data_IF_207468002004
#
_entry.id   IF_207468002004
#
_cell.length_a   1.000
_cell.length_b   1.000
_cell.length_c   1.000
_cell.angle_alpha   90.00
_cell.angle_beta   90.00
_cell.angle_gamma   90.00
#
_symmetry.space_group_name_H-M   'P 1'
#
loop_
_entity.id
_entity.type
_entity.pdbx_description
1 polymer ?
#
# COMPACT_ATOMS: atom_id res chain seq x y z
N UNK A 1 -4.95 28.88 -19.52
CA UNK A 1 -5.89 28.51 -18.18
C UNK A 1 -5.84 26.93 -18.55
N UNK A 2 -5.61 26.19 -17.69
CA UNK A 2 -6.53 24.83 -17.49
C UNK A 2 -8.21 24.93 -17.46
N UNK A 3 -8.72 23.88 -18.06
CA UNK A 3 -9.79 23.63 -18.00
C UNK A 3 -10.26 23.39 -16.54
N UNK A 4 -11.07 24.17 -16.27
CA UNK A 4 -12.14 23.43 -14.98
C UNK A 4 -12.23 22.36 -14.34
N UNK A 5 -12.51 21.24 -15.19
CA UNK A 5 -12.82 19.75 -15.31
C UNK A 5 -11.51 19.36 -15.35
N UNK A 6 -10.60 19.53 -15.93
CA UNK A 6 -9.04 19.02 -15.75
C UNK A 6 -8.53 19.71 -14.22
N UNK A 7 -8.45 20.51 -13.71
CA UNK A 7 -8.11 21.30 -12.43
C UNK A 7 -9.08 20.28 -11.03
N UNK A 8 -10.17 19.96 -11.37
CA UNK A 8 -10.64 19.59 -10.72
C UNK A 8 -10.51 18.06 -10.34
N UNK A 9 -10.30 17.33 -11.58
CA UNK A 9 -10.32 15.84 -11.63
C UNK A 9 -8.52 15.73 -11.12
N UNK A 10 -7.64 16.61 -11.15
CA UNK A 10 -6.26 16.87 -10.75
C UNK A 10 -6.25 16.93 -9.11
N UNK A 11 -7.06 17.88 -8.67
CA UNK A 11 -7.57 17.85 -6.90
C UNK A 11 -7.88 16.66 -6.62
N UNK A 12 -9.03 15.88 -6.92
CA UNK A 12 -9.69 14.06 -6.70
C UNK A 12 -8.57 13.12 -6.93
N UNK A 13 -7.82 13.46 -7.64
CA UNK A 13 -6.64 12.60 -7.87
C UNK A 13 -5.66 12.58 -7.34
N UNK A 14 -5.27 13.75 -6.23
CA UNK A 14 -3.86 14.46 -5.24
C UNK A 14 -4.60 14.03 -3.63
N UNK A 15 -5.70 14.14 -3.38
CA UNK A 15 -6.67 13.41 -2.59
C UNK A 15 -6.23 12.33 -2.52
N UNK A 16 -6.97 11.11 -3.49
CA UNK A 16 -7.12 9.63 -3.04
C UNK A 16 -5.72 9.46 -3.15
N UNK A 17 -4.71 10.41 -3.43
CA UNK A 17 -3.00 9.81 -3.92
C UNK A 17 -2.59 9.96 -1.86
N UNK A 18 -3.05 10.91 -1.08
CA UNK A 18 -3.12 11.33 0.11
C UNK A 18 -3.47 10.24 0.69
N UNK A 19 -4.90 10.06 0.47
CA UNK A 19 -5.70 8.72 1.40
C UNK A 19 -4.40 7.72 1.15
N UNK A 20 -4.18 7.30 -0.13
CA UNK A 20 -3.55 6.00 -0.35
C UNK A 20 -1.90 5.87 0.61
N UNK A 21 -1.65 7.33 0.50
CA UNK A 21 0.07 7.23 1.23
C UNK A 21 -0.40 6.96 2.90
N UNK A 22 -1.71 7.03 3.15
CA UNK A 22 -2.34 6.84 4.53
C UNK A 22 -2.32 5.75 4.94
N UNK A 23 -3.16 5.03 3.90
CA UNK A 23 -3.71 3.29 3.74
C UNK A 23 -2.24 2.95 3.85
N UNK A 24 -1.09 2.73 3.36
CA UNK A 24 0.13 2.54 3.23
C UNK A 24 0.81 2.32 4.09
N UNK A 25 0.61 3.47 5.08
CA UNK A 25 1.52 3.77 6.09
C UNK A 25 0.72 2.56 7.53
N UNK A 26 -0.57 2.98 7.37
CA UNK A 26 -0.94 2.02 8.32
C UNK A 26 -0.99 0.17 7.87
N UNK A 27 -1.37 0.29 7.12
CA UNK A 27 -1.17 -1.20 6.52
C UNK A 27 0.36 -2.08 7.04
N UNK A 28 1.65 -1.06 6.34
CA UNK A 28 2.37 -1.19 7.47
C UNK A 28 3.05 -1.29 8.55
N UNK A 29 2.24 -0.38 9.40
CA UNK A 29 2.41 -0.63 10.84
C UNK A 29 1.55 -1.62 11.76
N UNK A 30 0.49 -1.78 10.72
CA UNK A 30 -0.12 -3.32 11.29
C UNK A 30 0.71 -4.54 11.25
N UNK A 31 1.24 -4.70 9.63
CA UNK A 31 2.26 -5.70 9.45
C UNK A 31 3.35 -6.03 10.19
N UNK A 32 4.09 -5.24 10.60
CA UNK A 32 5.23 -4.43 11.22
C UNK A 32 4.75 -5.40 12.83
N UNK A 33 3.75 -4.53 13.39
CA UNK A 33 3.31 -5.20 14.78
C UNK A 33 3.10 -6.78 14.76
N UNK A 34 1.92 -7.45 13.34
CA UNK A 34 1.65 -8.97 13.13
C UNK A 34 3.03 -9.35 12.97
N UNK A 35 3.95 -9.22 12.25
CA UNK A 35 5.07 -9.75 12.23
C UNK A 35 6.36 -9.70 13.00
N UNK A 36 6.28 -8.93 14.18
CA UNK A 36 7.30 -8.83 14.93
C UNK A 36 8.17 -8.09 14.53
N UNK A 37 8.12 -7.08 13.18
CA UNK A 37 9.49 -6.80 12.53
C UNK A 37 9.94 -7.48 11.54
N UNK A 38 9.46 -8.94 11.26
CA UNK A 38 10.13 -9.68 10.12
C UNK A 38 9.10 -9.68 9.08
N UNK A 39 9.64 -8.34 7.95
CA UNK A 39 8.82 -8.08 6.63
C UNK A 39 9.76 -8.89 5.51
N UNK A 40 10.76 -9.25 5.78
CA UNK A 40 11.69 -9.45 4.53
C UNK A 40 12.09 -10.87 4.85
N UNK A 41 12.13 -11.73 3.80
CA UNK A 41 12.79 -12.56 4.02
C UNK A 41 14.29 -13.10 3.65
N UNK A 42 15.11 -13.80 3.45
CA UNK A 42 16.55 -13.83 4.14
C UNK A 42 17.13 -13.24 2.30
N UNK A 43 16.78 -13.59 1.30
CA UNK A 43 16.67 -13.06 -0.25
C UNK A 43 16.35 -11.33 -0.07
N UNK A 44 15.49 -11.10 0.18
CA UNK A 44 15.28 -9.48 0.00
C UNK A 44 16.08 -8.86 1.11
N UNK A 45 16.52 -9.48 2.44
CA UNK A 45 17.35 -8.86 3.46
C UNK A 45 19.06 -8.79 2.80
N UNK A 46 19.22 -9.86 2.01
CA UNK A 46 20.46 -9.63 1.29
C UNK A 46 21.20 -8.90 0.24
N UNK A 47 19.16 -8.62 -0.27
CA UNK A 47 19.26 -7.21 -1.73
C UNK A 47 19.01 -6.36 -0.75
N UNK A 48 18.85 -5.88 0.25
CA UNK A 48 18.82 -4.20 0.95
C UNK A 48 17.54 -4.23 0.58
N UNK A 49 16.27 -4.85 0.61
CA UNK A 49 14.57 -4.52 -0.01
C UNK A 49 14.52 -4.00 1.04
N UNK A 50 14.33 -2.73 0.92
CA UNK A 50 12.74 -2.43 2.18
C UNK A 50 11.53 -3.07 2.29
N UNK A 51 10.99 -3.02 3.40
CA UNK A 51 9.91 -3.56 3.72
C UNK A 51 8.62 -2.78 3.48
N UNK A 52 9.04 -1.76 3.10
CA UNK A 52 7.84 -0.72 2.97
C UNK A 52 7.60 -0.87 1.77
N UNK A 53 8.75 -1.44 0.30
CA UNK A 53 8.36 -1.67 -1.19
C UNK A 53 7.81 -2.69 -1.17
N UNK A 54 7.68 -3.50 -0.37
CA UNK A 54 6.56 -4.74 -0.98
C UNK A 54 5.01 -4.21 -0.81
N UNK A 55 4.69 -3.33 0.05
CA UNK A 55 3.45 -2.82 -0.29
C UNK A 55 2.93 -1.78 -1.12
N UNK A 56 3.81 -0.90 -1.66
CA UNK A 56 3.72 0.08 -3.04
C UNK A 56 4.38 -0.67 -4.51
N UNK A 57 5.34 -2.15 -4.31
CA UNK A 57 5.85 -2.57 -5.52
C UNK A 57 4.52 -3.33 -6.01
N UNK A 58 5.25 -4.03 -6.98
CA UNK A 58 4.97 -4.97 -7.56
C UNK A 58 4.10 -6.55 -7.37
N UNK A 59 2.75 -6.77 -7.50
CA UNK A 59 2.63 -8.48 -6.66
C UNK A 59 3.74 -9.25 -6.30
N UNK A 60 4.56 -9.31 -7.88
CA UNK A 60 5.04 -10.66 -7.94
C UNK A 60 6.75 -10.10 -6.92
N UNK A 61 7.24 -9.00 -6.96
CA UNK A 61 7.77 -8.44 -5.89
C UNK A 61 7.83 -8.70 -4.26
N UNK A 62 6.37 -8.53 -4.29
CA UNK A 62 5.95 -8.95 -2.78
C UNK A 62 6.25 -9.86 -2.31
N UNK A 63 5.45 -10.86 -3.18
CA UNK A 63 5.70 -12.28 -3.33
C UNK A 63 7.05 -13.31 -3.08
N UNK A 64 7.75 -12.48 -3.86
CA UNK A 64 9.51 -13.00 -4.00
C UNK A 64 10.43 -12.74 -2.78
N UNK A 65 9.97 -11.92 -2.18
CA UNK A 65 10.88 -11.43 -1.06
C UNK A 65 9.87 -10.95 0.36
N UNK A 66 9.00 -11.07 0.24
CA UNK A 66 8.19 -10.89 1.71
C UNK A 66 8.34 -12.29 2.52
N UNK A 67 8.70 -12.13 4.35
CA UNK A 67 8.56 -12.97 4.43
C UNK A 67 7.61 -14.24 4.90
N UNK A 68 7.48 -15.03 5.26
CA UNK A 68 6.30 -16.02 5.42
C UNK A 68 5.66 -15.42 6.67
N UNK A 69 5.79 -14.93 7.48
CA UNK A 69 4.48 -14.37 8.43
C UNK A 69 3.90 -12.94 7.55
N UNK A 70 4.93 -12.12 6.60
CA UNK A 70 3.99 -11.16 5.76
C UNK A 70 3.09 -11.75 5.20
N UNK A 71 3.22 -12.82 4.20
CA UNK A 71 2.42 -13.53 3.20
C UNK A 71 1.45 -13.89 4.32
N UNK A 72 1.76 -14.84 5.38
CA UNK A 72 0.40 -15.26 6.35
C UNK A 72 -0.52 -14.10 6.69
N UNK A 73 -0.10 -12.49 6.65
CA UNK A 73 -0.62 -11.85 7.50
C UNK A 73 -1.43 -11.15 6.32
N UNK A 74 -0.87 -11.16 4.98
CA UNK A 74 -1.60 -10.46 3.87
C UNK A 74 -2.90 -12.07 3.07
N UNK A 75 -3.07 -13.14 3.70
CA UNK A 75 -4.17 -14.01 3.65
C UNK A 75 -4.90 -13.15 4.42
N UNK A 76 -5.18 -12.69 5.55
CA UNK A 76 -6.28 -12.06 6.68
C UNK A 76 -6.57 -10.50 6.09
N UNK A 77 -5.29 -9.71 5.65
CA UNK A 77 -5.36 -8.26 5.64
C UNK A 77 -4.87 -8.28 4.14
N UNK A 78 -5.43 -8.46 3.50
CA UNK A 78 -4.67 -8.05 1.69
C UNK A 78 -4.34 -6.49 1.83
N UNK A 79 -2.97 -6.73 0.91
CA UNK A 79 -2.67 -5.48 0.41
C UNK A 79 -3.48 -4.89 -0.69
N UNK A 80 -3.40 -3.82 -1.08
CA UNK A 80 -4.07 -2.98 -2.18
C UNK A 80 -2.98 -2.55 -2.83
N UNK A 81 -3.12 -2.28 -3.99
CA UNK A 81 -2.38 -2.05 -5.02
C UNK A 81 -3.04 -0.38 -5.36
N UNK A 82 -2.30 0.23 -5.81
CA UNK A 82 -3.00 2.08 -6.06
C UNK A 82 -4.14 1.67 -6.82
N UNK A 83 -4.29 0.82 -7.84
CA UNK A 83 -5.81 0.50 -9.01
C UNK A 83 -6.70 0.28 -8.37
N UNK A 84 -6.51 -0.77 -7.29
CA UNK A 84 -7.41 -1.58 -6.24
C UNK A 84 -8.13 -0.72 -5.48
N UNK A 85 -6.72 0.27 -5.07
CA UNK A 85 -7.45 1.27 -4.15
C UNK A 85 -8.54 2.29 -4.39
N UNK A 86 -7.80 2.62 -5.26
CA UNK A 86 -8.37 4.12 -6.32
C UNK A 86 -9.92 3.61 -6.81
N UNK A 87 -9.79 2.59 -7.24
CA UNK A 87 -11.74 1.72 -7.63
C UNK A 87 -12.09 2.02 -6.38
N UNK A 88 -11.73 1.29 -5.02
CA UNK A 88 -12.82 1.12 -3.96
C UNK A 88 -12.78 2.65 -3.79
N UNK A 89 -11.76 3.37 -3.56
CA UNK A 89 -11.89 4.75 -3.17
C UNK A 89 -13.00 5.55 -4.15
N UNK A 90 -12.66 5.52 -5.18
CA UNK A 90 -13.82 6.17 -5.56
C UNK A 90 -15.41 5.67 -5.47
N UNK A 91 -15.37 4.29 -5.36
CA UNK A 91 -16.69 3.74 -5.07
C UNK A 91 -17.39 3.71 -3.31
N UNK A 92 -16.22 4.56 -2.67
CA UNK A 92 -16.65 4.89 -1.70
C UNK A 92 -16.57 3.94 -0.47
N UNK A 93 -15.89 2.77 -0.72
CA UNK A 93 -15.83 1.40 0.07
C UNK A 93 -14.56 1.69 0.91
N UNK A 94 -13.79 2.45 0.56
CA UNK A 94 -12.86 2.61 1.47
C UNK A 94 -12.38 4.47 1.44
N UNK A 95 -12.35 4.81 2.65
CA UNK A 95 -12.19 6.50 3.54
C UNK A 95 -10.85 6.15 4.39
N UNK A 96 -9.89 6.65 4.04
CA UNK A 96 -8.60 6.41 4.58
C UNK A 96 -8.35 8.37 5.23
N UNK A 97 -8.86 8.23 6.68
CA UNK A 97 -8.96 9.65 6.82
C UNK A 97 -7.50 9.49 7.79
N UNK A 98 -6.15 9.47 7.02
CA UNK A 98 -5.04 10.06 8.16
C UNK A 98 -5.04 10.49 9.60
N UNK A 99 -4.33 9.44 10.44
CA UNK A 99 -4.92 9.92 12.15
C UNK A 99 -3.73 10.95 12.01
#
# INVERSE_FOLDING_TARGET
MASAIFTHAAERWKEMRDAYDGYIKHAYDQALEATGGVLVNRLGRSLHIDGLDLFTGSAHRAQRYASWELIEHWQHTPRLTLEEFEARWVAGEVEYVGA
#
